data_IF_278068437189
#
_entry.id   IF_278068437189
#
_cell.length_a   1.000
_cell.length_b   1.000
_cell.length_c   1.000
_cell.angle_alpha   90.00
_cell.angle_beta   90.00
_cell.angle_gamma   90.00
#
_symmetry.space_group_name_H-M   'P 1'
#
loop_
_entity.id
_entity.type
_entity.pdbx_description
1 polymer ?
#
# COMPACT_ATOMS: atom_id res chain seq x y z
N UNK A 1 -24.71 -5.50 7.73
CA UNK A 1 -24.23 -4.75 6.69
C UNK A 1 -23.09 -5.86 6.35
N UNK A 2 -23.28 -6.30 4.62
CA UNK A 2 -21.85 -6.68 3.88
C UNK A 2 -20.56 -5.96 3.75
N UNK A 3 -19.56 -6.02 4.20
CA UNK A 3 -18.53 -5.61 4.38
C UNK A 3 -17.99 -5.10 3.12
N UNK A 4 -17.61 -4.01 2.29
CA UNK A 4 -16.90 -3.60 1.18
C UNK A 4 -15.80 -4.80 1.48
N UNK A 5 -15.70 -5.17 -0.33
CA UNK A 5 -14.77 -5.84 -0.90
C UNK A 5 -13.85 -5.75 -2.05
N UNK A 6 -12.98 -5.09 -1.92
CA UNK A 6 -12.15 -5.22 -2.54
C UNK A 6 -12.02 -6.59 -3.78
N UNK A 7 -11.79 -6.96 -5.04
CA UNK A 7 -11.78 -7.71 -5.51
C UNK A 7 -11.32 -7.37 -7.37
N UNK A 8 -10.00 -8.38 -6.98
CA UNK A 8 -9.15 -8.37 -8.10
C UNK A 8 -9.25 -9.89 -8.82
N UNK A 9 -9.28 -9.86 -9.63
CA UNK A 9 -9.10 -11.23 -10.42
C UNK A 9 -8.85 -11.41 -12.02
N UNK A 10 -8.43 -12.59 -12.87
CA UNK A 10 -8.12 -12.71 -13.98
C UNK A 10 -6.95 -11.83 -14.60
N UNK A 11 -6.15 -11.64 -13.66
CA UNK A 11 -5.49 -10.38 -14.03
C UNK A 11 -4.05 -10.63 -14.32
N UNK A 12 -3.99 -10.94 -15.65
CA UNK A 12 -2.61 -11.23 -16.72
C UNK A 12 -1.83 -9.88 -17.10
N UNK A 13 -0.62 -10.14 -17.31
CA UNK A 13 0.26 -9.24 -17.65
C UNK A 13 1.55 -9.29 -18.26
N UNK A 14 1.79 -8.95 -19.09
CA UNK A 14 3.14 -9.67 -20.11
C UNK A 14 3.99 -7.81 -20.34
N UNK A 15 5.04 -7.88 -20.51
CA UNK A 15 5.91 -6.82 -20.87
C UNK A 15 7.14 -7.68 -22.31
N UNK A 16 6.82 -7.12 -22.93
CA UNK A 16 8.08 -7.81 -24.27
C UNK A 16 8.11 -9.30 -24.14
N UNK A 17 6.87 -9.71 -24.42
CA UNK A 17 6.69 -11.41 -24.13
C UNK A 17 7.17 -12.61 -22.84
N UNK A 18 7.47 -11.74 -22.11
CA UNK A 18 7.51 -11.86 -20.60
C UNK A 18 6.49 -11.66 -19.84
N UNK A 19 6.12 -12.92 -19.26
CA UNK A 19 4.67 -12.50 -18.20
C UNK A 19 5.35 -12.24 -16.90
N UNK A 20 4.77 -11.45 -16.61
CA UNK A 20 5.32 -11.46 -15.25
C UNK A 20 3.61 -11.43 -13.99
N UNK A 21 2.28 -11.40 -14.35
CA UNK A 21 1.47 -12.20 -13.97
C UNK A 21 0.57 -12.40 -14.53
N UNK A 22 0.41 -13.89 -14.12
CA UNK A 22 -0.49 -14.92 -14.60
C UNK A 22 -1.77 -15.62 -14.11
N UNK A 23 -2.57 -15.20 -14.09
CA UNK A 23 -3.87 -15.14 -13.58
C UNK A 23 -4.13 -15.15 -12.26
N UNK A 24 -3.87 -13.67 -11.38
CA UNK A 24 -4.06 -12.99 -10.10
C UNK A 24 -5.41 -13.14 -10.11
N UNK A 25 -5.95 -13.95 -8.85
CA UNK A 25 -6.80 -13.66 -7.89
C UNK A 25 -5.95 -13.05 -6.48
N UNK A 26 -6.87 -11.86 -6.53
CA UNK A 26 -6.82 -11.10 -4.54
C UNK A 26 -7.72 -10.22 -4.49
N UNK A 27 -8.44 -10.60 -2.91
CA UNK A 27 -9.21 -10.06 -2.44
C UNK A 27 -8.47 -9.51 -1.38
N UNK A 28 -9.41 -8.17 -0.62
CA UNK A 28 -9.24 -7.38 0.25
C UNK A 28 -10.50 -6.95 0.88
N UNK A 29 -10.72 -7.16 2.45
CA UNK A 29 -11.80 -6.75 3.32
C UNK A 29 -11.52 -5.23 3.68
N UNK A 30 -12.57 -4.87 3.63
CA UNK A 30 -12.48 -3.29 4.34
C UNK A 30 -12.35 -3.63 5.79
N UNK A 31 -11.14 -3.10 6.69
CA UNK A 31 -11.38 -3.83 8.03
C UNK A 31 -9.78 -4.85 8.01
N UNK A 32 -9.08 -4.89 6.60
CA UNK A 32 -7.93 -6.16 6.59
C UNK A 32 -7.35 -5.57 6.31
N UNK A 33 -5.65 -5.73 6.98
CA UNK A 33 -4.42 -5.25 6.05
C UNK A 33 -3.87 -6.31 5.31
N UNK A 34 -3.58 -6.36 4.41
CA UNK A 34 -2.98 -7.98 3.54
C UNK A 34 -1.72 -7.18 2.95
N UNK A 35 -0.67 -8.12 3.18
CA UNK A 35 0.59 -8.15 2.98
C UNK A 35 1.10 -8.66 1.73
N UNK A 36 1.10 -8.03 0.78
CA UNK A 36 1.61 -8.62 -1.01
C UNK A 36 3.51 -8.57 -0.58
N UNK A 37 3.89 -10.12 -0.43
CA UNK A 37 5.29 -10.01 -0.46
C UNK A 37 5.90 -10.47 -1.75
N UNK A 38 7.16 -11.03 -1.88
CA UNK A 38 7.58 -11.29 -2.96
C UNK A 38 8.91 -10.66 -3.38
N UNK A 39 9.59 -11.60 -4.29
CA UNK A 39 11.54 -10.92 -4.64
C UNK A 39 11.20 -9.61 -5.21
N UNK A 40 12.06 -8.63 -5.35
CA UNK A 40 11.94 -7.59 -6.35
C UNK A 40 11.99 -7.99 -7.87
N UNK A 41 11.50 -7.25 -7.95
CA UNK A 41 10.55 -7.08 -10.00
C UNK A 41 10.23 -8.50 -10.30
N UNK A 42 9.18 -9.18 -9.19
CA UNK A 42 8.37 -10.02 -9.51
C UNK A 42 6.91 -9.45 -9.75
N UNK A 43 6.63 -8.35 -9.80
CA UNK A 43 5.42 -7.57 -10.48
C UNK A 43 4.70 -6.97 -9.58
N UNK A 44 5.03 -6.90 -8.09
CA UNK A 44 3.91 -6.51 -6.63
C UNK A 44 3.54 -5.02 -7.13
N UNK A 45 4.94 -4.01 -7.33
CA UNK A 45 3.99 -2.81 -7.67
C UNK A 45 3.54 -2.44 -8.81
N UNK A 46 3.44 -3.28 -10.38
CA UNK A 46 2.57 -3.53 -10.98
C UNK A 46 1.18 -4.07 -11.10
N UNK A 47 1.15 -5.07 -10.51
CA UNK A 47 0.25 -5.45 -9.63
C UNK A 47 -1.22 -4.34 -8.74
N UNK A 48 -0.35 -3.95 -8.57
CA UNK A 48 -0.55 -2.39 -7.63
C UNK A 48 -1.23 -1.76 -8.40
N UNK A 49 -0.25 -1.28 -9.43
CA UNK A 49 -0.23 -0.05 -10.64
C UNK A 49 -1.91 -0.80 -11.56
N UNK A 50 -1.90 -1.73 -11.78
CA UNK A 50 -3.34 -2.25 -12.26
C UNK A 50 -4.49 -2.35 -11.54
N UNK A 51 -4.68 -2.83 -10.52
CA UNK A 51 -5.65 -2.60 -9.62
C UNK A 51 -6.08 -1.53 -9.40
N UNK A 52 -4.92 -0.28 -9.09
CA UNK A 52 -5.69 1.09 -9.01
C UNK A 52 -5.83 1.94 -10.42
N UNK A 53 -5.76 1.41 -11.47
CA UNK A 53 -5.95 1.47 -12.82
C UNK A 53 -5.24 2.67 -13.47
N UNK A 54 -3.39 2.45 -13.28
CA UNK A 54 -2.55 3.98 -14.17
C UNK A 54 -1.60 2.56 -14.73
N UNK A 55 -1.55 1.18 -14.68
CA UNK A 55 -1.36 0.31 -15.72
C UNK A 55 -2.02 -0.14 -16.35
N UNK A 56 -1.78 -0.59 -17.49
CA UNK A 56 -2.96 -1.46 -18.23
C UNK A 56 -2.60 -3.09 -18.18
N UNK A 57 -3.24 -3.97 -17.85
CA UNK A 57 -3.15 -5.03 -17.84
C UNK A 57 -3.33 -6.02 -18.96
N UNK A 58 -3.33 -7.33 -20.01
CA UNK A 58 -3.40 -7.77 -20.98
C UNK A 58 -4.96 -8.42 -21.07
N UNK A 59 -5.51 -8.34 -19.42
CA UNK A 59 -6.87 -9.10 -19.09
C UNK A 59 -6.74 -8.94 -17.45
N UNK A 60 -7.91 -8.32 -17.03
CA UNK A 60 -8.14 -7.38 -15.66
C UNK A 60 -9.76 -8.00 -15.10
N UNK A 61 -9.88 -8.26 -13.97
CA UNK A 61 -11.55 -7.97 -13.93
C UNK A 61 -10.91 -6.97 -12.30
N UNK A 62 -11.57 -5.67 -11.88
CA UNK A 62 -11.39 -5.51 -11.00
C UNK A 62 -12.70 -4.44 -10.23
N UNK A 63 -13.09 -5.04 -9.34
CA UNK A 63 -14.50 -4.18 -8.37
C UNK A 63 -14.44 -4.14 -6.79
N UNK A 64 -15.16 -3.20 -6.70
CA UNK A 64 -15.43 -2.57 -4.88
C UNK A 64 -16.77 -2.70 -4.65
N UNK A 65 -16.98 -3.48 -3.88
CA UNK A 65 -18.79 -3.67 -3.70
C UNK A 65 -19.52 -4.53 -5.27
N UNK A 66 -20.01 -4.03 -5.84
CA UNK A 66 -20.60 -3.98 -7.29
C UNK A 66 -19.65 -2.84 -8.41
N UNK A 67 -19.59 -1.75 -7.96
CA UNK A 67 -18.23 -1.26 -8.66
C UNK A 67 -17.25 -1.66 -9.53
N UNK A 68 -17.64 -1.98 -10.86
CA UNK A 68 -16.36 -2.26 -11.48
C UNK A 68 -15.28 -1.70 -11.99
N UNK A 69 -13.86 -1.21 -11.64
CA UNK A 69 -12.83 -0.73 -11.63
C UNK A 69 -12.45 -0.70 -12.68
N UNK A 70 -12.72 -0.21 -14.10
CA UNK A 70 -11.75 -0.11 -14.98
C UNK A 70 -10.49 0.97 -15.22
N UNK A 71 -10.63 1.78 -14.96
CA UNK A 71 -9.80 3.31 -15.08
C UNK A 71 -9.75 3.75 -13.74
N UNK A 72 -8.80 4.70 -13.65
CA UNK A 72 -8.45 5.41 -12.16
C UNK A 72 -9.77 6.14 -11.88
N UNK A 73 -10.77 6.59 -12.83
CA UNK A 73 -11.95 7.42 -12.69
C UNK A 73 -13.14 6.73 -12.38
N UNK A 74 -12.86 5.39 -12.24
CA UNK A 74 -13.91 4.48 -12.03
C UNK A 74 -13.54 3.73 -10.37
N UNK A 75 -12.46 4.15 -9.93
CA UNK A 75 -12.14 4.12 -8.63
C UNK A 75 -11.83 5.13 -7.84
N UNK A 76 -12.05 6.29 -8.11
CA UNK A 76 -12.01 7.14 -7.29
C UNK A 76 -13.09 7.10 -5.73
N UNK A 77 -12.44 7.36 -5.06
CA UNK A 77 -13.36 7.06 -3.47
C UNK A 77 -13.39 6.34 -3.16
N UNK A 78 -13.16 5.14 -4.04
CA UNK A 78 -12.84 3.30 -3.85
C UNK A 78 -11.40 3.06 -3.36
N UNK A 79 -10.43 3.49 -4.20
CA UNK A 79 -9.01 3.02 -4.04
C UNK A 79 -8.45 4.00 -4.03
N UNK A 80 -7.28 4.59 -3.44
CA UNK A 80 -6.24 5.07 -3.65
C UNK A 80 -4.76 4.51 -3.76
N UNK A 81 -3.75 5.15 -3.81
CA UNK A 81 -2.55 4.17 -4.56
C UNK A 81 -1.39 5.27 -3.96
N UNK A 82 -0.69 4.73 -2.73
CA UNK A 82 0.97 5.47 -2.76
C UNK A 82 2.17 4.65 -3.63
N UNK A 83 2.47 5.74 -4.36
CA UNK A 83 3.81 5.49 -5.21
C UNK A 83 4.57 5.13 -4.62
N UNK A 84 6.00 4.01 -5.53
CA UNK A 84 7.17 4.50 -4.29
C UNK A 84 7.93 5.91 -4.84
N UNK A 85 7.70 6.54 -5.70
CA UNK A 85 7.46 7.79 -6.09
C UNK A 85 7.38 8.80 -4.99
N UNK A 86 8.21 9.88 -4.88
CA UNK A 86 7.76 10.93 -4.14
C UNK A 86 6.36 11.54 -5.21
N UNK A 87 5.08 11.74 -4.69
CA UNK A 87 4.32 12.72 -5.28
C UNK A 87 3.56 14.39 -5.35
N UNK A 88 4.50 14.39 -4.02
CA UNK A 88 3.95 16.02 -3.71
C UNK A 88 4.43 16.66 -4.41
N UNK A 89 3.99 18.18 -4.71
CA UNK A 89 4.02 19.00 -5.55
C UNK A 89 5.33 19.92 -5.38
N UNK A 90 6.38 20.28 -5.97
CA UNK A 90 6.98 21.20 -5.98
C UNK A 90 6.80 22.46 -5.73
N UNK A 91 7.81 23.07 -4.42
CA UNK A 91 7.69 24.74 -4.84
C UNK A 91 6.29 25.19 -3.38
N UNK A 92 5.82 23.84 -3.01
CA UNK A 92 4.23 24.43 -2.14
C UNK A 92 4.50 23.86 -0.56
N UNK A 93 3.68 24.92 0.34
CA UNK A 93 3.97 24.52 1.20
C UNK A 93 3.19 22.90 2.09
N UNK A 94 3.65 22.21 2.91
CA UNK A 94 3.52 21.51 3.62
C UNK A 94 1.78 21.64 3.86
N UNK A 95 1.65 22.86 4.75
CA UNK A 95 0.33 23.20 4.55
C UNK A 95 -1.00 23.59 3.49
N UNK A 96 0.17 23.90 2.65
CA UNK A 96 -1.00 24.18 1.19
C UNK A 96 -1.26 22.81 0.40
N UNK A 97 -0.50 22.01 0.74
CA UNK A 97 -0.54 20.53 -0.16
C UNK A 97 -1.78 20.02 0.92
N UNK A 98 -1.93 20.02 2.33
CA UNK A 98 -2.56 19.09 3.29
C UNK A 98 -4.48 20.07 2.79
N UNK A 99 -4.58 21.14 2.78
CA UNK A 99 -5.50 22.13 1.80
C UNK A 99 -6.48 21.69 0.74
N UNK A 100 -5.03 21.29 -0.58
CA UNK A 100 -5.68 20.63 -1.34
C UNK A 100 -5.82 19.93 -1.67
N UNK A 101 -5.13 18.37 -0.90
CA UNK A 101 -5.63 17.24 -0.94
C UNK A 101 -6.92 16.73 -0.26
N UNK A 102 -6.83 17.55 0.72
CA UNK A 102 -7.94 16.68 1.78
C UNK A 102 -9.05 17.63 1.84
N UNK A 103 -10.00 17.09 2.70
CA UNK A 103 -11.41 17.92 3.00
C UNK A 103 -11.37 18.39 4.40
N UNK A 104 -12.25 19.22 4.58
CA UNK A 104 -11.72 20.36 6.07
C UNK A 104 -11.54 19.77 7.27
N UNK A 105 -12.55 18.17 7.53
CA UNK A 105 -12.81 17.58 8.79
C UNK A 105 -11.23 16.69 8.83
N UNK A 106 -10.65 16.13 7.51
CA UNK A 106 -9.44 15.63 7.96
C UNK A 106 -8.40 16.39 8.03
N UNK A 107 -7.93 17.54 7.66
CA UNK A 107 -7.25 18.68 7.73
C UNK A 107 -6.79 19.01 8.72
N UNK A 108 -7.37 19.08 9.23
CA UNK A 108 -7.36 19.43 11.21
C UNK A 108 -6.51 18.76 11.80
N UNK A 109 -7.01 16.97 11.49
CA UNK A 109 -6.48 16.01 12.18
C UNK A 109 -4.89 15.92 11.49
N UNK A 110 -4.37 15.76 10.45
CA UNK A 110 -3.03 16.17 9.70
C UNK A 110 -2.53 17.41 10.18
N UNK A 111 -3.23 18.83 10.16
CA UNK A 111 -2.41 19.52 10.52
C UNK A 111 -2.16 19.89 12.06
N UNK A 112 -2.65 19.09 13.34
CA UNK A 112 -2.22 18.97 14.51
C UNK A 112 -1.38 17.81 14.81
N UNK A 113 -1.24 16.49 13.79
CA UNK A 113 -0.37 15.67 13.84
C UNK A 113 0.81 15.83 14.53
N UNK A 114 1.74 15.70 15.45
CA UNK A 114 2.87 16.13 16.02
C UNK A 114 4.13 15.73 15.06
N UNK A 115 4.29 14.73 13.33
CA UNK A 115 5.34 15.15 12.87
C UNK A 115 5.07 15.66 11.87
N UNK A 116 3.90 15.87 11.86
CA UNK A 116 3.46 17.34 10.34
C UNK A 116 3.85 19.05 11.20
N UNK A 117 3.12 19.44 12.22
CA UNK A 117 2.79 20.03 12.53
C UNK A 117 4.31 21.13 12.44
N UNK A 118 5.63 20.44 13.05
CA UNK A 118 7.15 21.62 13.23
C UNK A 118 6.96 21.84 11.29
N UNK A 119 6.92 20.81 10.38
CA UNK A 119 6.75 21.26 9.44
C UNK A 119 6.14 21.67 8.40
N UNK A 120 5.06 22.62 8.94
CA UNK A 120 3.81 23.29 8.09
C UNK A 120 4.49 24.07 7.25
N UNK A 121 5.18 25.03 7.64
CA UNK A 121 5.64 26.35 6.34
C UNK A 121 6.49 25.76 5.54
N UNK A 122 7.65 24.57 5.44
CA UNK A 122 8.02 24.40 5.03
C UNK A 122 7.96 23.74 3.27
N UNK A 123 8.31 23.95 2.61
CA UNK A 123 8.43 23.54 1.25
C UNK A 123 9.05 22.53 0.87
N UNK A 124 7.94 21.58 0.28
CA UNK A 124 8.17 20.41 -0.21
C UNK A 124 9.83 20.25 -0.98
N UNK A 125 10.53 20.74 -1.59
CA UNK A 125 11.95 20.55 -1.67
C UNK A 125 12.98 20.45 -0.65
N UNK A 126 12.63 21.22 0.54
CA UNK A 126 13.30 21.64 2.07
C UNK A 126 13.00 20.63 2.46
N UNK A 127 12.08 19.26 2.86
CA UNK A 127 11.73 18.19 3.22
C UNK A 127 12.57 17.09 3.29
N UNK A 128 12.85 16.24 3.99
CA UNK A 128 13.72 15.00 4.40
C UNK A 128 12.78 14.37 3.60
N UNK A 129 13.34 13.05 2.93
CA UNK A 129 12.64 11.54 2.71
C UNK A 129 11.46 11.23 3.50
N UNK A 130 11.59 10.95 4.50
CA UNK A 130 11.15 10.50 5.47
C UNK A 130 9.73 11.62 6.03
N UNK A 131 10.30 12.93 6.10
CA UNK A 131 9.34 13.78 6.08
C UNK A 131 8.14 13.95 5.12
N UNK A 132 8.68 13.74 3.70
CA UNK A 132 7.60 13.63 2.88
C UNK A 132 6.80 12.45 2.60
N UNK A 133 7.43 11.45 3.06
CA UNK A 133 7.04 9.36 3.00
C UNK A 133 5.80 9.74 4.19
N UNK A 134 6.15 10.50 5.29
CA UNK A 134 4.86 10.51 6.03
C UNK A 134 3.57 11.39 5.80
N UNK A 135 3.68 12.84 5.36
CA UNK A 135 2.70 13.29 4.95
C UNK A 135 2.41 12.84 3.64
N UNK A 136 2.89 11.87 2.50
CA UNK A 136 2.27 11.33 1.91
C UNK A 136 1.22 10.22 1.93
N UNK A 137 1.76 9.53 2.88
CA UNK A 137 0.91 8.62 3.88
C UNK A 137 -0.09 8.99 4.21
N UNK A 138 -0.19 10.11 5.08
CA UNK A 138 -1.02 10.73 5.63
C UNK A 138 -2.37 11.08 5.03
N UNK A 139 -2.03 12.20 3.73
CA UNK A 139 -2.99 12.22 2.80
C UNK A 139 -3.55 11.07 1.99
N UNK A 140 -2.85 10.31 1.65
CA UNK A 140 -3.46 8.65 1.41
C UNK A 140 -4.29 7.97 1.98
N UNK A 141 -4.31 8.18 3.13
CA UNK A 141 -4.61 7.51 4.51
C UNK A 141 -6.06 8.36 4.82
N UNK A 142 -5.92 9.43 4.62
CA UNK A 142 -7.29 10.31 5.38
C UNK A 142 -7.78 10.85 3.71
N UNK A 143 -7.60 10.12 2.94
CA UNK A 143 -8.71 10.37 1.45
C UNK A 143 -9.72 9.31 1.47
N UNK A 144 -10.93 9.88 0.84
CA UNK A 144 -12.09 9.04 0.87
C UNK A 144 -12.19 7.61 0.46
N UNK A 145 -10.97 7.28 0.09
CA UNK A 145 -10.97 5.63 -0.61
C UNK A 145 -11.24 5.36 0.59
N UNK A 146 -11.99 3.88 0.45
CA UNK A 146 -12.41 2.69 1.07
C UNK A 146 -11.13 1.69 1.13
N UNK A 147 -10.83 1.41 0.52
CA UNK A 147 -8.93 0.81 0.28
C UNK A 147 -7.80 1.72 -0.54
N UNK A 148 -6.56 1.23 0.32
CA UNK A 148 -5.10 1.73 0.62
C UNK A 148 -4.48 0.74 -0.41
N UNK A 149 -3.82 1.04 -1.32
CA UNK A 149 -2.66 0.74 -1.88
C UNK A 149 -1.22 1.32 -1.32
N UNK A 150 -0.51 0.80 -0.29
CA UNK A 150 0.91 1.38 -0.41
C UNK A 150 1.64 0.14 -1.00
N UNK A 151 2.50 1.07 -2.04
CA UNK A 151 3.68 0.73 -1.95
C UNK A 151 5.18 0.89 -1.67
N UNK A 152 5.54 0.19 -0.96
CA UNK A 152 6.98 0.31 -0.33
C UNK A 152 6.91 1.64 0.77
N UNK A 153 5.73 1.83 1.38
CA UNK A 153 5.62 2.71 2.45
C UNK A 153 7.24 3.24 3.71
N UNK A 154 7.30 2.14 3.46
CA UNK A 154 8.93 2.16 4.43
C UNK A 154 10.08 2.64 3.98
N UNK A 155 10.16 2.58 2.63
CA UNK A 155 11.76 3.01 1.99
C UNK A 155 12.48 4.68 2.67
N UNK A 156 12.99 4.01 2.89
CA UNK A 156 13.84 5.92 2.97
C UNK A 156 12.97 6.62 4.26
N UNK A 157 12.59 5.52 5.18
CA UNK A 157 12.02 6.23 6.20
C UNK A 157 12.72 5.51 7.71
N UNK A 158 13.11 6.84 8.30
CA UNK A 158 13.79 5.90 9.37
C UNK A 158 13.17 4.91 10.65
N UNK A 159 13.81 4.00 11.44
CA UNK A 159 13.12 3.30 12.06
C UNK A 159 11.72 3.71 13.17
N UNK A 160 12.23 4.90 13.93
CA UNK A 160 10.97 5.62 15.01
C UNK A 160 9.98 5.81 14.11
N UNK A 161 10.11 6.67 12.66
CA UNK A 161 9.24 6.93 11.88
C UNK A 161 8.59 5.65 10.98
N UNK A 162 8.78 4.81 10.86
CA UNK A 162 8.37 3.48 10.42
C UNK A 162 7.68 2.94 11.10
N UNK A 163 8.02 2.79 12.81
CA UNK A 163 7.17 2.41 13.51
C UNK A 163 6.13 3.37 13.83
N UNK A 164 6.16 4.62 13.98
CA UNK A 164 5.13 5.36 13.92
C UNK A 164 4.34 5.09 13.08
N UNK A 165 4.28 4.96 11.31
CA UNK A 165 3.60 4.57 10.36
C UNK A 165 2.98 2.91 10.43
N UNK A 166 3.40 2.34 10.77
CA UNK A 166 3.25 1.06 11.61
C UNK A 166 1.60 0.80 12.42
N UNK A 167 1.85 1.76 13.38
CA UNK A 167 0.96 2.02 14.83
C UNK A 167 -0.10 2.73 13.79
N UNK A 168 0.11 3.91 12.80
CA UNK A 168 -1.09 4.74 12.42
C UNK A 168 -2.01 4.08 11.35
N UNK A 169 -1.53 2.65 10.45
CA UNK A 169 -2.15 2.04 9.94
C UNK A 169 -3.00 1.15 10.74
N UNK A 170 -2.27 0.78 11.61
CA UNK A 170 -2.96 -0.38 12.42
C UNK A 170 -4.36 0.74 12.95
N UNK A 171 -3.89 2.10 13.40
CA UNK A 171 -5.25 2.53 13.87
C UNK A 171 -6.65 2.85 13.28
N UNK A 172 -5.86 2.63 11.80
CA UNK A 172 -7.15 3.58 10.23
C UNK A 172 -7.36 1.44 9.97
N UNK A 173 -7.02 0.82 10.86
CA UNK A 173 -7.64 -0.45 9.63
C UNK A 173 -9.50 -0.89 9.85
N UNK A 174 -9.97 -0.18 10.85
CA UNK A 174 -11.10 -0.03 10.87
C UNK A 174 -12.10 0.45 10.03
N UNK A 175 -11.24 1.56 9.44
CA UNK A 175 -12.41 2.43 8.86
C UNK A 175 -11.89 2.62 7.11
N UNK A 176 -10.78 1.59 6.67
CA UNK A 176 -10.13 0.81 5.38
C UNK A 176 -9.85 -0.60 5.20
N UNK A 177 -9.34 -0.93 3.76
CA UNK A 177 -8.79 -1.62 3.97
C UNK A 177 -7.61 -1.69 3.25
N UNK A 178 -6.40 -2.40 3.32
CA UNK A 178 -5.11 -2.41 3.25
C UNK A 178 -4.80 -3.29 2.17
N UNK A 179 -3.53 -2.86 1.28
CA UNK A 179 -2.58 -3.71 0.49
C UNK A 179 -1.47 -3.10 0.78
N UNK A 180 -0.82 -3.84 1.16
CA UNK A 180 0.85 -3.26 1.48
C UNK A 180 1.90 -3.87 0.87
N UNK A 181 3.07 -3.71 0.12
CA UNK A 181 4.05 -4.44 -0.39
C UNK A 181 5.48 -3.70 0.02
N UNK A 182 6.78 -4.30 0.96
CA UNK A 182 7.81 -3.85 0.58
C UNK A 182 8.99 -4.27 0.85
N UNK A 183 9.91 -4.11 0.41
CA UNK A 183 11.28 -4.60 0.34
C UNK A 183 11.75 -5.86 1.10
N UNK A 184 11.63 -5.24 2.59
CA UNK A 184 11.53 -5.79 3.83
C UNK A 184 10.36 -5.97 4.51
N UNK A 185 10.45 -7.55 4.06
CA UNK A 185 9.09 -8.50 4.49
C UNK A 185 8.79 -8.73 5.69
N UNK A 186 10.11 -8.17 6.96
CA UNK A 186 9.09 -8.39 8.70
C UNK A 186 8.64 -7.29 8.74
N UNK A 187 8.39 -6.10 8.19
CA UNK A 187 7.36 -4.98 8.65
C UNK A 187 6.27 -5.33 8.13
N UNK A 188 5.72 -6.13 6.57
CA UNK A 188 4.93 -6.34 5.85
C UNK A 188 4.46 -7.63 6.54
N UNK A 189 4.93 -8.51 7.72
CA UNK A 189 4.69 -9.81 8.31
C UNK A 189 4.06 -8.91 9.50
N UNK A 190 4.62 -8.03 10.22
CA UNK A 190 4.34 -8.03 11.06
C UNK A 190 3.03 -6.67 11.25
N UNK A 191 2.64 -6.40 10.08
CA UNK A 191 1.77 -5.91 9.86
C UNK A 191 0.31 -6.39 9.66
N UNK A 192 0.23 -7.44 8.80
CA UNK A 192 -0.88 -7.62 8.07
C UNK A 192 -1.22 -8.85 8.77
N UNK A 193 -2.39 -8.53 8.39
CA UNK A 193 -3.50 -9.88 9.11
C UNK A 193 -3.42 -11.05 8.26
N UNK A 194 -3.08 -10.91 7.02
CA UNK A 194 -3.16 -12.47 5.73
C UNK A 194 -2.37 -11.90 5.06
N UNK A 195 -1.21 -12.78 4.62
CA UNK A 195 -0.36 -12.80 3.77
C UNK A 195 -0.71 -13.12 2.06
N UNK A 196 0.36 -12.67 1.20
CA UNK A 196 0.05 -13.56 0.27
C UNK A 196 1.52 -13.45 -0.75
N UNK A 197 2.20 -14.19 -1.79
CA UNK A 197 3.14 -14.16 -1.87
C UNK A 197 3.15 -14.34 -3.45
N UNK A 198 4.10 -13.56 -4.08
CA UNK A 198 3.82 -12.91 -5.48
C UNK A 198 5.61 -13.90 -6.26
N UNK A 199 4.91 -15.08 -6.83
CA UNK A 199 6.53 -15.91 -7.20
C UNK A 199 5.94 -16.36 -8.66
N UNK A 200 6.90 -16.51 -9.55
CA UNK A 200 6.62 -16.62 -11.33
C UNK A 200 5.50 -16.41 -11.52
N UNK A 201 5.04 -14.85 -11.61
CA UNK A 201 3.92 -14.62 -11.88
C UNK A 201 1.94 -15.12 -11.08
N UNK A 202 1.98 -15.97 -9.98
CA UNK A 202 1.28 -16.45 -9.42
C UNK A 202 1.40 -15.85 -8.42
N UNK A 203 -0.21 -15.62 -7.55
CA UNK A 203 0.04 -15.22 -5.93
C UNK A 203 -0.76 -16.93 -5.14
N UNK A 204 0.10 -17.01 -4.03
CA UNK A 204 -0.34 -17.70 -3.05
C UNK A 204 -0.47 -17.54 -1.77
N UNK A 205 -1.32 -17.80 -1.29
CA UNK A 205 -2.24 -17.06 0.40
C UNK A 205 -0.52 -18.20 1.16
N UNK A 206 -0.65 -17.80 2.22
CA UNK A 206 0.51 -18.04 3.28
C UNK A 206 -0.33 -18.13 4.52
N UNK A 207 -0.92 -19.33 4.93
CA UNK A 207 -1.58 -19.38 6.09
C UNK A 207 -0.41 -19.22 7.25
N UNK A 208 1.17 -20.29 7.30
CA UNK A 208 1.84 -19.82 8.13
C UNK A 208 3.66 -19.18 7.60
N UNK A 209 3.94 -18.17 8.73
CA UNK A 209 4.87 -17.71 8.06
C UNK A 209 6.44 -19.12 7.54
N UNK A 210 6.19 -19.78 8.53
CA UNK A 210 7.14 -21.25 7.48
C UNK A 210 7.10 -21.41 6.23
N UNK A 211 5.99 -21.17 5.85
CA UNK A 211 5.74 -21.57 4.62
C UNK A 211 6.79 -21.10 3.37
N UNK A 212 7.15 -19.58 4.07
CA UNK A 212 8.18 -18.89 3.30
C UNK A 212 9.37 -19.37 3.65
N UNK A 213 9.87 -19.92 4.13
CA UNK A 213 11.17 -20.56 3.97
C UNK A 213 11.05 -21.96 3.32
N UNK A 214 9.80 -22.37 2.80
CA UNK A 214 9.62 -23.86 2.22
C UNK A 214 9.61 -23.35 0.77
N UNK A 215 9.25 -21.90 0.51
CA UNK A 215 9.44 -21.69 -0.88
C UNK A 215 10.64 -20.84 -0.90
N UNK A 216 11.20 -21.01 -0.40
CA UNK A 216 13.29 -19.90 -0.82
C UNK A 216 12.74 -18.63 -0.82
N UNK A 217 11.83 -18.37 0.14
CA UNK A 217 11.75 -17.16 0.27
C UNK A 217 12.83 -16.05 1.30
N UNK A 218 12.45 -16.86 2.72
CA UNK A 218 13.27 -16.43 3.75
C UNK A 218 14.38 -17.60 4.20
N UNK A 219 15.14 -17.37 5.21
CA UNK A 219 15.91 -18.51 5.82
C UNK A 219 15.52 -18.91 6.63
N UNK A 220 15.59 -19.94 7.42
CA UNK A 220 15.27 -20.51 8.94
C UNK A 220 15.67 -19.24 9.86
N UNK A 221 16.50 -19.00 9.84
CA UNK A 221 17.11 -17.74 10.80
C UNK A 221 16.56 -16.72 10.94
N UNK A 222 15.78 -16.26 9.87
CA UNK A 222 14.99 -14.78 9.57
C UNK A 222 13.87 -15.14 10.67
N UNK A 223 12.97 -16.85 10.15
CA UNK A 223 11.78 -17.17 10.96
C UNK A 223 11.92 -16.86 12.29
N UNK A 224 13.24 -17.69 13.03
CA UNK A 224 13.16 -17.26 14.26
C UNK A 224 13.42 -15.91 14.86
N UNK A 225 13.70 -14.93 13.96
CA UNK A 225 13.83 -13.48 14.63
C UNK A 225 12.72 -13.08 14.40
N UNK A 226 11.53 -13.21 13.66
CA UNK A 226 9.84 -12.82 13.42
C UNK A 226 9.36 -13.72 15.25
N UNK A 227 9.75 -14.69 15.12
CA UNK A 227 9.42 -15.43 16.36
C UNK A 227 9.10 -14.61 17.80
N UNK A 228 10.39 -14.05 17.63
CA UNK A 228 10.91 -13.38 18.73
C UNK A 228 10.69 -11.82 19.51
N UNK A 229 9.78 -11.60 18.27
CA UNK A 229 9.38 -9.98 18.10
C UNK A 229 7.80 -10.08 18.35
#
# INVERSE_FOLDING_TARGET
MDMKTLHADSIRKSFDRKKILSDIFLTCQKGEIKGLIGKNGSGKSTLLKIIFGTEKADTKFVRVGDQIIRSVTDGRHLINYLPQDNFLPYGVSVKTIVKLFLEKDCRKIILENEHVKPILHKKNEHLSGGEKRIIEILLIVHSKADFILLDEPFNGVSPIMRDYIIKYIKTMKSKKGFIITDHDYENVIGLADKIVFLQNGFLRPIDEVSDLVELGYMTTGSLKNLEKK
#
